data_IF_577995880815
#
_entry.id   IF_577995880815
#
_cell.length_a   1.000
_cell.length_b   1.000
_cell.length_c   1.000
_cell.angle_alpha   90.00
_cell.angle_beta   90.00
_cell.angle_gamma   90.00
#
_symmetry.space_group_name_H-M   'P 1'
#
loop_
_entity.id
_entity.type
_entity.pdbx_description
1 polymer ?
#
# COMPACT_ATOMS: atom_id res chain seq x y z
N UNK A 1 5.72 -14.03 -15.76
CA UNK A 1 4.28 -14.02 -15.30
C UNK A 1 4.65 -13.20 -14.52
N UNK A 2 3.88 -11.75 -14.21
CA UNK A 2 4.07 -11.11 -13.01
C UNK A 2 3.24 -11.73 -11.52
N UNK A 3 3.84 -11.65 -10.56
CA UNK A 3 2.91 -11.98 -9.50
C UNK A 3 3.57 -11.66 -8.57
N UNK A 4 2.21 -10.83 -7.58
CA UNK A 4 2.15 -10.02 -6.41
C UNK A 4 1.75 -10.97 -5.22
N UNK A 5 2.09 -10.16 -4.07
CA UNK A 5 1.69 -11.03 -2.85
C UNK A 5 1.15 -9.57 -2.09
N UNK A 6 -0.31 -10.12 -1.38
CA UNK A 6 -1.64 -9.35 -0.48
C UNK A 6 -0.87 -9.49 0.71
N UNK A 7 -1.26 -8.26 1.82
CA UNK A 7 -0.96 -8.19 2.88
C UNK A 7 -1.48 -7.25 3.34
N UNK A 8 -2.82 -7.40 4.75
CA UNK A 8 -2.94 -6.75 5.03
C UNK A 8 -2.31 -5.49 6.39
N UNK A 9 -2.62 -4.59 7.15
CA UNK A 9 -2.22 -3.70 7.96
C UNK A 9 -1.02 -4.67 8.71
N UNK A 10 0.26 -4.64 8.51
CA UNK A 10 1.40 -4.72 9.57
C UNK A 10 1.68 -3.35 10.75
N UNK A 11 2.29 -4.03 11.63
CA UNK A 11 3.73 -2.67 12.28
C UNK A 11 4.30 -2.41 11.27
N UNK A 12 4.40 -0.96 11.45
CA UNK A 12 5.50 -0.73 10.41
C UNK A 12 7.29 -1.07 9.67
N UNK A 13 7.89 -1.44 11.06
CA UNK A 13 8.84 -2.60 10.63
C UNK A 13 8.67 -3.79 10.46
N UNK A 14 7.40 -4.39 10.79
CA UNK A 14 7.63 -5.56 9.93
C UNK A 14 7.10 -5.38 8.89
N UNK A 15 6.47 -3.95 8.01
CA UNK A 15 5.98 -3.84 6.84
C UNK A 15 7.02 -3.85 6.05
N UNK A 16 7.96 -3.16 7.15
CA UNK A 16 9.08 -2.75 5.71
C UNK A 16 10.07 -4.09 5.54
N UNK A 17 10.02 -5.20 6.76
CA UNK A 17 10.45 -6.64 6.78
C UNK A 17 9.90 -7.15 5.75
N UNK A 18 8.66 -7.30 5.55
CA UNK A 18 7.89 -7.82 4.97
C UNK A 18 7.89 -7.50 2.96
N UNK A 19 8.20 -6.26 2.96
CA UNK A 19 8.77 -5.86 1.39
C UNK A 19 9.83 -6.35 1.56
N UNK A 20 11.18 -6.14 1.94
CA UNK A 20 12.31 -7.17 1.76
C UNK A 20 12.64 -8.43 1.58
N UNK A 21 11.60 -9.41 2.23
CA UNK A 21 11.52 -10.62 2.47
C UNK A 21 10.48 -10.80 0.79
N UNK A 22 9.31 -10.14 0.84
CA UNK A 22 8.78 -10.12 -0.86
C UNK A 22 9.79 -10.03 -1.99
N UNK A 23 10.37 -8.87 -2.18
CA UNK A 23 11.43 -8.78 -3.03
C UNK A 23 12.87 -9.73 -3.08
N UNK A 24 13.40 -10.43 -2.18
CA UNK A 24 14.12 -11.53 -2.27
C UNK A 24 13.24 -12.97 -2.60
N UNK A 25 11.92 -13.09 -2.10
CA UNK A 25 11.88 -13.75 -2.63
C UNK A 25 11.23 -14.05 -4.51
N UNK A 26 11.36 -12.99 -4.92
CA UNK A 26 11.04 -12.85 -6.43
C UNK A 26 9.83 -12.41 -6.89
N UNK A 27 9.11 -11.59 -5.84
CA UNK A 27 7.71 -11.17 -6.15
C UNK A 27 7.57 -9.68 -7.07
N UNK A 28 7.08 -9.68 -8.12
CA UNK A 28 6.95 -8.41 -8.71
C UNK A 28 5.97 -7.19 -8.01
N UNK A 29 5.73 -7.77 -7.02
CA UNK A 29 4.95 -6.45 -6.08
C UNK A 29 4.12 -6.87 -4.83
N UNK A 30 3.92 -5.43 -3.91
CA UNK A 30 3.09 -5.91 -2.40
C UNK A 30 1.76 -5.02 -2.88
N UNK A 31 0.47 -5.98 -2.95
CA UNK A 31 -0.32 -5.53 -2.37
C UNK A 31 -1.13 -5.20 -0.67
N UNK A 32 -1.35 -4.20 -0.20
CA UNK A 32 -1.80 -3.45 1.32
C UNK A 32 -2.65 -3.04 0.85
N UNK A 33 -3.56 -3.92 1.66
CA UNK A 33 -5.21 -3.56 2.04
C UNK A 33 -5.64 -2.78 3.41
N UNK A 34 -6.25 -1.90 3.00
CA UNK A 34 -6.97 -1.18 4.06
C UNK A 34 -7.68 -1.43 5.22
N UNK A 35 -7.87 -1.35 6.40
CA UNK A 35 -8.34 -2.21 7.31
C UNK A 35 -7.76 -1.74 8.73
N UNK A 36 -8.09 -2.22 9.70
CA UNK A 36 -7.56 -2.08 10.99
C UNK A 36 -6.62 -1.00 11.10
N UNK A 37 -5.79 -1.17 10.05
CA UNK A 37 -4.56 0.07 10.10
C UNK A 37 -4.51 1.15 8.66
N UNK A 38 -4.20 2.08 8.37
CA UNK A 38 -4.17 2.59 6.70
C UNK A 38 -3.31 2.06 6.33
N UNK A 39 -3.22 1.61 4.79
CA UNK A 39 -3.08 1.30 4.27
C UNK A 39 -1.23 1.92 3.36
N UNK A 40 -1.46 3.50 3.41
CA UNK A 40 -0.81 4.26 3.44
C UNK A 40 0.67 4.24 4.13
N UNK A 41 0.46 4.30 5.65
CA UNK A 41 1.74 4.09 6.08
C UNK A 41 2.56 2.77 6.09
N UNK A 42 1.98 1.88 5.53
CA UNK A 42 2.27 0.43 5.53
C UNK A 42 3.07 0.59 3.88
N UNK A 43 2.56 1.07 3.11
CA UNK A 43 2.72 1.90 1.17
C UNK A 43 4.56 2.63 1.78
N UNK A 44 4.65 3.36 2.63
CA UNK A 44 5.20 4.39 2.82
C UNK A 44 6.89 3.40 3.22
N UNK A 45 6.66 2.66 4.50
CA UNK A 45 7.39 1.74 5.43
C UNK A 45 7.91 0.55 3.97
N UNK A 46 7.44 0.05 3.56
CA UNK A 46 7.50 -0.50 2.26
C UNK A 46 8.46 0.26 1.18
N UNK A 47 7.87 1.20 0.91
CA UNK A 47 8.67 1.89 0.00
C UNK A 47 10.09 2.03 -0.14
N UNK A 48 10.41 2.77 1.46
CA UNK A 48 12.06 3.02 2.17
C UNK A 48 12.48 2.05 2.25
N UNK A 49 12.07 0.57 2.11
CA UNK A 49 13.02 -0.58 2.61
C UNK A 49 13.10 -1.79 1.44
N UNK A 50 12.62 -0.97 -0.04
CA UNK A 50 12.59 -2.32 -0.78
C UNK A 50 12.46 -1.89 -2.15
N UNK A 51 13.08 -1.91 -3.35
CA UNK A 51 12.92 -2.23 -4.97
C UNK A 51 11.98 -2.54 -5.36
N UNK A 52 10.57 -2.81 -4.67
CA UNK A 52 9.67 -3.45 -5.10
C UNK A 52 8.18 -2.87 -5.75
N UNK A 53 7.40 -3.02 -6.92
CA UNK A 53 5.82 -2.25 -6.91
C UNK A 53 5.06 -2.15 -5.75
N UNK A 54 4.34 -1.49 -5.29
CA UNK A 54 3.55 -1.04 -4.11
C UNK A 54 1.99 -0.52 -5.39
N UNK A 55 1.49 -1.32 -3.80
CA UNK A 55 0.03 -1.11 -4.73
C UNK A 55 -0.94 -1.07 -3.20
N UNK A 56 -2.30 0.28 -3.33
CA UNK A 56 -3.26 -0.26 -2.19
C UNK A 56 -4.49 -1.12 -3.17
N UNK A 57 -4.77 -2.17 -2.49
CA UNK A 57 -5.81 -3.30 -2.66
C UNK A 57 -6.76 -3.19 -1.81
N UNK A 58 -7.45 -2.36 -1.41
CA UNK A 58 -7.55 -1.02 -1.96
C UNK A 58 -7.78 -0.37 -0.84
N UNK A 59 -7.29 1.48 -0.52
CA UNK A 59 -7.45 2.42 0.26
C UNK A 59 -9.17 2.74 -0.14
N UNK A 60 -9.79 2.72 1.42
CA UNK A 60 -11.30 3.45 1.32
C UNK A 60 -11.30 4.46 0.71
N UNK A 61 -11.99 4.75 -0.23
CA UNK A 61 -11.96 6.53 -0.66
C UNK A 61 -12.90 7.37 0.18
N UNK A 62 -14.20 6.79 0.96
CA UNK A 62 -14.46 8.10 1.53
C UNK A 62 -14.20 8.63 3.06
N UNK A 63 -13.30 7.81 3.93
CA UNK A 63 -12.69 8.69 4.82
C UNK A 63 -11.90 9.68 5.22
N UNK A 64 -11.09 9.95 3.82
CA UNK A 64 -10.59 11.19 3.17
C UNK A 64 -10.52 11.83 2.50
N UNK A 65 -10.34 13.33 2.52
CA UNK A 65 -10.40 13.94 1.32
C UNK A 65 -9.55 13.54 0.17
N UNK A 66 -10.52 13.36 -1.40
CA UNK A 66 -9.60 13.27 -2.63
C UNK A 66 -8.12 13.95 -2.70
N UNK A 67 -8.28 15.11 -2.35
CA UNK A 67 -7.25 16.00 -2.53
C UNK A 67 -5.72 15.40 -0.83
N UNK A 68 -6.24 15.04 -0.09
CA UNK A 68 -5.08 14.36 0.76
C UNK A 68 -4.46 13.11 0.42
N UNK A 69 -5.93 12.59 -0.72
CA UNK A 69 -5.41 11.20 -0.96
C UNK A 69 -4.36 11.02 -2.25
N UNK A 70 -4.55 12.08 -3.29
CA UNK A 70 -4.05 12.54 -4.07
C UNK A 70 -2.45 12.92 -3.88
N UNK A 71 -2.20 13.71 -2.89
CA UNK A 71 -1.09 14.38 -2.14
C UNK A 71 -0.33 13.10 -1.49
N UNK A 72 -0.93 11.92 -0.20
CA UNK A 72 -0.16 10.84 0.06
C UNK A 72 0.12 10.07 -1.63
N UNK A 73 -0.53 9.84 -2.38
CA UNK A 73 -0.07 9.11 -3.28
C UNK A 73 1.06 9.66 -4.24
N UNK A 74 1.08 10.95 -4.30
CA UNK A 74 2.03 11.84 -4.92
C UNK A 74 3.84 11.50 -4.57
N UNK A 75 3.57 11.50 -3.17
CA UNK A 75 5.06 11.26 -2.46
C UNK A 75 4.98 10.29 -2.36
N UNK A 76 4.25 8.99 -2.45
CA UNK A 76 4.58 7.40 -2.45
C UNK A 76 5.01 6.74 -3.84
N UNK A 77 4.37 7.96 -5.15
CA UNK A 77 5.26 7.85 -6.24
C UNK A 77 6.70 8.09 -6.22
N UNK A 78 7.11 9.73 -5.93
CA UNK A 78 8.18 9.86 -5.46
C UNK A 78 9.43 8.48 -4.81
N UNK A 79 8.74 8.55 -3.73
CA UNK A 79 9.64 7.69 -2.65
C UNK A 79 9.72 6.19 -3.55
N UNK A 80 9.22 5.86 -4.14
CA UNK A 80 9.14 4.69 -4.83
C UNK A 80 9.27 4.65 -5.88
N UNK A 81 10.07 6.05 -7.02
CA UNK A 81 10.72 6.32 -8.08
C UNK A 81 9.83 5.74 -9.14
N UNK A 82 8.43 5.95 -8.88
CA UNK A 82 7.19 5.56 -9.43
C UNK A 82 6.38 4.44 -9.37
N UNK A 83 7.36 3.69 -9.03
CA UNK A 83 6.86 2.54 -8.49
C UNK A 83 5.07 2.26 -7.65
N UNK A 84 4.92 3.45 -7.23
CA UNK A 84 3.75 3.45 -6.27
C UNK A 84 2.25 3.31 -7.18
N UNK A 85 1.25 2.38 -7.23
CA UNK A 85 0.34 2.47 -7.91
C UNK A 85 -0.97 3.06 -6.83
N UNK A 86 -1.94 3.71 -6.68
CA UNK A 86 -3.30 3.62 -5.92
C UNK A 86 -4.55 3.30 -6.54
N UNK A 87 -4.57 2.13 -5.57
CA UNK A 87 -5.96 1.12 -5.40
C UNK A 87 -6.80 2.10 -4.86
N UNK A 88 -8.07 2.58 -5.50
CA UNK A 88 -8.81 3.09 -4.88
C UNK A 88 -10.37 2.52 -4.84
N UNK A 89 -11.42 2.24 -3.27
CA UNK A 89 -12.71 1.74 -3.17
C UNK A 89 -13.49 2.16 -2.36
N UNK A 90 -14.84 1.99 -2.81
CA UNK A 90 -15.59 2.43 -1.84
C UNK A 90 -15.54 1.37 -0.81
N UNK A 91 -16.57 1.87 0.51
CA UNK A 91 -16.50 1.03 1.51
C UNK A 91 -17.73 0.14 1.14
N UNK A 92 -17.29 -1.24 1.61
CA UNK A 92 -18.52 -2.21 1.91
C UNK A 92 -19.72 -1.63 3.22
N UNK A 93 -20.87 -1.77 2.62
CA UNK A 93 -22.36 -1.12 4.00
C UNK A 93 -21.91 -2.11 5.04
N UNK A 94 -21.28 -3.40 5.55
CA UNK A 94 -21.47 -4.13 6.57
C UNK A 94 -19.97 -3.29 7.64
N UNK A 95 -19.69 -2.01 6.71
CA UNK A 95 -18.63 -1.13 7.95
C UNK A 95 -18.79 0.25 8.15
N UNK A 96 -20.10 0.88 7.88
CA UNK A 96 -20.92 1.95 7.61
C UNK A 96 -21.47 1.41 8.83
N UNK A 97 -21.63 2.39 9.69
CA UNK A 97 -22.70 2.81 11.31
C UNK A 97 -23.55 4.15 10.55
#
# INVERSE_FOLDING_TARGET
MKFDVMTGGLPLRSMAAFAQDAERAGFSGIVVTEGGRTAYLGCGAAALAADIDILTGVAVAFPRSPMVTAEIAWELAEATGGRFRLGLGTQVRAHIT
#
